data_IF_601116025239
#
_entry.id   IF_601116025239
#
_cell.length_a   1.000
_cell.length_b   1.000
_cell.length_c   1.000
_cell.angle_alpha   90.00
_cell.angle_beta   90.00
_cell.angle_gamma   90.00
#
_symmetry.space_group_name_H-M   'P 1'
#
loop_
_entity.id
_entity.type
_entity.pdbx_description
1 polymer ?
#
# COMPACT_ATOMS: atom_id res chain seq x y z
N UNK A 1 -28.24 -17.22 3.31
CA UNK A 1 -27.83 -16.99 2.10
C UNK A 1 -27.17 -15.46 1.57
N UNK A 2 -26.94 -14.88 0.35
CA UNK A 2 -26.62 -13.47 0.13
C UNK A 2 -27.60 -13.17 -0.88
N UNK A 3 -28.66 -11.70 -0.87
CA UNK A 3 -29.37 -11.54 -1.88
C UNK A 3 -28.67 -10.04 -2.23
N UNK A 4 -28.70 -10.23 -3.77
CA UNK A 4 -27.55 -8.65 -4.68
C UNK A 4 -28.61 -8.62 -6.04
N UNK A 5 -28.92 -6.69 -5.85
CA UNK A 5 -29.51 -6.69 -7.13
C UNK A 5 -28.69 -6.36 -7.79
N UNK A 6 -28.65 -7.08 -9.43
CA UNK A 6 -27.56 -6.62 -10.25
C UNK A 6 -28.19 -6.62 -11.51
N UNK A 7 -28.25 -5.20 -11.76
CA UNK A 7 -28.89 -5.73 -13.72
C UNK A 7 -30.07 -5.67 -13.32
N UNK A 8 -31.04 -5.17 -12.76
CA UNK A 8 -32.38 -5.04 -12.20
C UNK A 8 -32.64 -6.90 -12.16
N UNK A 9 -31.86 -7.82 -12.03
CA UNK A 9 -32.44 -9.48 -11.86
C UNK A 9 -31.63 -9.40 -9.96
N UNK A 10 -32.47 -9.94 -9.24
CA UNK A 10 -31.76 -10.26 -8.08
C UNK A 10 -31.11 -11.78 -8.00
N UNK A 11 -29.92 -11.80 -7.19
CA UNK A 11 -29.18 -12.49 -7.69
C UNK A 11 -29.05 -13.25 -6.16
N UNK A 12 -29.38 -14.25 -6.34
CA UNK A 12 -29.24 -15.45 -5.10
C UNK A 12 -28.14 -16.29 -4.58
N UNK A 13 -27.02 -16.30 -4.02
CA UNK A 13 -25.95 -17.42 -3.64
C UNK A 13 -25.86 -17.35 -1.84
N UNK A 14 -25.14 -18.50 -1.91
CA UNK A 14 -24.71 -19.03 -0.74
C UNK A 14 -23.91 -17.89 -0.09
N UNK A 15 -24.13 -17.61 1.02
CA UNK A 15 -23.13 -16.60 1.86
C UNK A 15 -21.55 -16.83 1.40
N UNK A 16 -21.18 -18.77 1.79
CA UNK A 16 -19.67 -19.01 1.80
C UNK A 16 -19.31 -18.47 0.15
N UNK A 17 -19.71 -18.66 -0.89
CA UNK A 17 -19.74 -18.37 -2.44
C UNK A 17 -19.17 -17.37 -2.75
N UNK A 18 -19.93 -16.28 -1.92
CA UNK A 18 -20.22 -14.57 -2.03
C UNK A 18 -19.01 -14.23 -1.46
N UNK A 19 -19.06 -14.35 -0.56
CA UNK A 19 -17.04 -14.33 0.22
C UNK A 19 -16.44 -14.55 -0.52
N UNK A 20 -16.14 -15.81 -0.90
CA UNK A 20 -14.92 -16.49 -1.72
C UNK A 20 -14.81 -15.38 -2.68
N UNK A 21 -15.72 -14.72 -3.74
CA UNK A 21 -15.75 -14.39 -4.42
C UNK A 21 -15.03 -13.09 -4.25
N UNK A 22 -15.40 -12.25 -3.11
CA UNK A 22 -15.20 -10.92 -2.65
C UNK A 22 -13.94 -11.16 -2.45
N UNK A 23 -13.51 -12.13 -1.53
CA UNK A 23 -11.98 -11.93 -1.09
C UNK A 23 -11.41 -12.16 -2.24
N UNK A 24 -11.22 -12.95 -3.29
CA UNK A 24 -10.43 -13.84 -4.42
C UNK A 24 -10.30 -12.22 -5.05
N UNK A 25 -11.17 -11.51 -5.36
CA UNK A 25 -11.02 -10.11 -6.23
C UNK A 25 -10.69 -9.46 -5.25
N UNK A 26 -10.67 -9.01 -4.19
CA UNK A 26 -9.97 -8.42 -2.97
C UNK A 26 -8.38 -8.38 -2.97
N UNK A 27 -8.18 -10.16 -3.15
CA UNK A 27 -6.86 -10.40 -3.41
C UNK A 27 -6.20 -9.48 -4.40
N UNK A 28 -6.85 -10.19 -5.57
CA UNK A 28 -6.50 -9.90 -6.92
C UNK A 28 -5.98 -8.12 -6.94
N UNK A 29 -7.01 -7.24 -6.78
CA UNK A 29 -6.63 -5.64 -6.60
C UNK A 29 -5.67 -5.35 -5.47
N UNK A 30 -5.35 -6.11 -4.26
CA UNK A 30 -4.37 -6.03 -3.74
C UNK A 30 -3.07 -6.39 -4.19
N UNK A 31 -2.75 -7.48 -5.03
CA UNK A 31 -1.86 -7.77 -6.02
C UNK A 31 -1.07 -6.79 -6.85
N UNK A 32 -2.67 -6.54 -7.61
CA UNK A 32 -1.98 -4.63 -8.55
C UNK A 32 -1.37 -3.75 -7.71
N UNK A 33 -2.66 -3.22 -6.58
CA UNK A 33 -1.47 -2.22 -5.89
C UNK A 33 -0.43 -2.39 -5.44
N UNK A 34 -0.19 -3.79 -4.95
CA UNK A 34 1.52 -3.97 -4.49
C UNK A 34 2.28 -3.65 -5.81
N UNK A 35 2.12 -4.32 -7.25
CA UNK A 35 2.87 -3.93 -8.01
C UNK A 35 3.18 -2.31 -8.52
N UNK A 36 1.85 -1.77 -8.75
CA UNK A 36 1.70 -0.43 -9.26
C UNK A 36 2.28 0.49 -7.53
N UNK A 37 2.62 0.06 -6.36
CA UNK A 37 3.52 0.48 -5.69
C UNK A 37 4.78 0.20 -5.46
N UNK A 38 5.21 -0.89 -6.14
CA UNK A 38 6.65 -1.52 -6.55
C UNK A 38 6.83 -0.08 -8.09
N UNK A 39 6.12 -0.18 -8.79
CA UNK A 39 6.62 0.63 -10.01
C UNK A 39 6.60 1.90 -9.62
N UNK A 40 5.84 2.47 -8.76
CA UNK A 40 5.90 4.14 -8.21
C UNK A 40 7.79 4.22 -7.64
N UNK A 41 8.10 3.05 -6.97
CA UNK A 41 9.09 3.50 -6.26
C UNK A 41 10.80 3.27 -6.91
N UNK A 42 10.08 2.21 -8.16
CA UNK A 42 11.55 2.34 -8.93
C UNK A 42 11.42 3.49 -9.75
N UNK A 43 10.22 4.18 -10.43
CA UNK A 43 10.11 4.68 -11.02
C UNK A 43 10.63 6.49 -10.25
N UNK A 44 10.47 6.51 -8.87
CA UNK A 44 11.83 7.52 -8.15
C UNK A 44 12.88 7.44 -8.34
N UNK A 45 13.14 6.60 -7.27
CA UNK A 45 14.90 5.44 -7.27
C UNK A 45 14.79 4.06 -7.05
N UNK A 46 15.63 3.85 -8.58
CA UNK A 46 15.88 2.35 -8.74
C UNK A 46 16.49 1.68 -7.22
N UNK A 47 17.60 2.44 -6.54
CA UNK A 47 18.69 1.28 -5.38
C UNK A 47 17.76 1.62 -4.68
N UNK A 48 17.13 2.63 -3.88
CA UNK A 48 16.09 2.37 -2.72
C UNK A 48 15.18 1.49 -3.24
N UNK A 49 14.42 1.10 -4.17
CA UNK A 49 13.56 0.15 -4.28
C UNK A 49 13.85 -1.00 -4.67
N UNK A 50 15.27 -1.15 -5.25
CA UNK A 50 15.93 -2.62 -4.82
C UNK A 50 16.63 -3.28 -3.30
N UNK A 51 16.95 -1.90 -2.90
CA UNK A 51 17.10 -2.22 -1.38
C UNK A 51 15.71 -2.63 -0.80
N UNK A 52 14.44 -1.87 -0.60
CA UNK A 52 13.42 -1.97 -0.21
C UNK A 52 13.00 -3.14 -0.43
N UNK A 53 12.97 -4.21 -1.73
CA UNK A 53 12.78 -5.17 -1.82
C UNK A 53 13.09 -6.32 -1.25
N UNK A 54 14.59 -6.25 -0.96
CA UNK A 54 15.40 -6.96 -0.36
C UNK A 54 15.08 -6.89 1.49
N UNK A 55 14.87 -6.34 1.37
CA UNK A 55 14.27 -5.92 3.13
C UNK A 55 12.91 -6.64 3.67
N UNK A 56 13.17 -7.75 4.18
CA UNK A 56 12.22 -8.87 4.23
C UNK A 56 11.24 -8.13 5.56
N UNK A 57 9.89 -7.90 6.27
CA UNK A 57 9.19 -8.07 7.40
C UNK A 57 9.82 -8.06 8.19
N UNK A 58 10.55 -9.59 8.74
CA UNK A 58 10.76 -10.01 9.95
C UNK A 58 12.08 -9.28 10.06
N UNK A 59 12.95 -8.74 9.07
CA UNK A 59 13.87 -8.19 9.60
C UNK A 59 13.71 -6.38 9.88
N UNK A 60 12.57 -5.66 9.21
CA UNK A 60 12.09 -4.24 10.04
C UNK A 60 11.95 -4.63 11.46
N UNK A 61 11.01 -5.76 11.95
CA UNK A 61 10.36 -5.77 13.35
C UNK A 61 11.70 -6.65 14.47
N UNK A 62 12.93 -6.48 13.40
CA UNK A 62 13.99 -7.17 14.23
C UNK A 62 15.18 -5.70 14.23
N UNK A 63 14.85 -5.01 13.70
CA UNK A 63 15.26 -3.24 13.74
C UNK A 63 14.98 -3.04 15.47
N UNK A 64 16.14 -3.07 16.44
CA UNK A 64 15.85 -2.96 17.39
C UNK A 64 15.55 -1.56 17.67
N UNK A 65 14.85 -1.47 18.59
CA UNK A 65 14.40 0.30 19.14
C UNK A 65 13.08 0.97 18.75
N UNK A 66 12.32 -0.11 17.67
CA UNK A 66 11.52 0.84 17.03
C UNK A 66 9.85 0.12 18.20
N UNK A 67 9.83 1.38 18.32
CA UNK A 67 7.81 0.91 18.77
C UNK A 67 6.91 0.77 17.70
N UNK A 68 5.91 0.08 18.40
CA UNK A 68 4.31 -0.13 17.72
C UNK A 68 4.12 0.71 16.63
N UNK A 69 4.63 2.50 16.48
CA UNK A 69 4.20 3.61 15.78
C UNK A 69 5.45 3.45 14.32
N UNK A 70 6.89 2.91 15.04
CA UNK A 70 7.63 2.76 14.20
C UNK A 70 7.73 2.13 13.00
N UNK A 71 7.08 0.48 13.52
CA UNK A 71 6.81 -0.43 12.94
C UNK A 71 5.79 0.29 11.68
N UNK A 72 4.86 0.63 12.01
CA UNK A 72 4.10 1.21 11.17
C UNK A 72 4.22 2.21 9.92
N UNK A 73 5.25 2.97 10.21
CA UNK A 73 6.00 4.25 10.01
C UNK A 73 6.52 3.29 8.81
N UNK A 74 7.81 2.76 9.20
CA UNK A 74 8.54 1.67 8.23
C UNK A 74 7.75 1.31 7.38
N UNK A 75 6.70 0.17 7.69
CA UNK A 75 5.87 -0.11 6.89
C UNK A 75 5.23 0.66 5.49
N UNK A 76 4.67 1.77 6.32
CA UNK A 76 3.99 2.78 4.86
C UNK A 76 5.28 3.12 3.95
N UNK A 77 6.19 3.39 4.69
CA UNK A 77 7.35 3.95 3.78
C UNK A 77 7.69 2.90 2.67
N UNK A 78 8.15 1.65 3.37
CA UNK A 78 7.94 0.15 2.33
C UNK A 78 7.06 0.02 1.37
N UNK A 79 5.64 0.26 1.76
CA UNK A 79 4.88 0.20 0.75
C UNK A 79 4.23 1.41 0.02
N UNK A 80 4.97 2.67 0.05
CA UNK A 80 4.78 3.87 -0.49
C UNK A 80 3.54 4.47 -0.69
N UNK A 81 3.18 4.50 0.97
CA UNK A 81 1.89 4.44 1.75
C UNK A 81 1.74 5.84 2.41
N UNK A 82 2.65 6.62 2.78
CA UNK A 82 2.68 7.78 3.14
C UNK A 82 1.72 8.85 2.55
N UNK A 83 0.73 8.61 2.86
CA UNK A 83 -0.15 10.62 2.44
C UNK A 83 0.96 11.46 2.91
N UNK A 84 1.29 12.57 2.02
CA UNK A 84 2.02 13.74 2.77
C UNK A 84 1.45 14.70 2.75
N UNK A 85 0.29 14.38 3.58
CA UNK A 85 -1.00 15.42 3.56
C UNK A 85 -0.11 16.56 4.46
N UNK A 86 0.15 17.93 3.84
CA UNK A 86 0.48 19.10 4.95
C UNK A 86 -0.83 19.85 5.12
N UNK A 87 -0.48 19.89 6.47
CA UNK A 87 -1.43 20.44 7.03
C UNK A 87 -1.54 22.16 7.01
N UNK A 88 -0.74 22.60 6.54
CA UNK A 88 -0.30 23.72 6.59
C UNK A 88 -1.23 24.46 5.13
N UNK A 89 -0.60 23.56 3.63
CA UNK A 89 -1.56 23.71 2.97
C UNK A 89 -2.82 23.56 2.29
N UNK A 90 -3.51 22.15 2.98
CA UNK A 90 -4.56 21.34 2.49
C UNK A 90 -4.38 20.32 1.51
N UNK A 91 -3.53 20.41 1.26
CA UNK A 91 -2.99 19.61 -0.24
C UNK A 91 -2.19 18.76 0.28
N UNK A 92 -2.52 17.45 -0.74
CA UNK A 92 -1.08 16.68 -0.74
C UNK A 92 -0.36 17.07 -1.95
N UNK A 93 0.80 17.74 -1.23
CA UNK A 93 1.98 18.19 -2.46
C UNK A 93 2.14 17.38 -3.46
N UNK A 94 1.89 18.04 -4.39
CA UNK A 94 2.16 17.17 -5.79
C UNK A 94 3.57 17.12 -6.29
N UNK A 95 4.67 16.00 -5.46
CA UNK A 95 6.01 15.38 -5.26
C UNK A 95 6.68 16.41 -6.62
N UNK A 96 7.02 17.47 -6.97
CA UNK A 96 8.18 17.97 -7.04
C UNK A 96 9.22 17.39 -6.63
N UNK A 97 9.89 16.31 -7.32
CA UNK A 97 11.12 15.32 -6.78
C UNK A 97 12.24 16.67 -7.10
N UNK A 98 12.53 17.03 -6.04
CA UNK A 98 13.62 18.02 -6.10
C UNK A 98 14.67 17.28 -4.61
N UNK A 99 15.76 16.59 -5.53
CA UNK A 99 16.62 15.96 -4.11
C UNK A 99 18.17 16.66 -3.97
N UNK A 100 17.29 17.76 -3.28
CA UNK A 100 18.61 19.05 -2.59
C UNK A 100 18.09 19.53 -1.31
N UNK A 101 17.92 18.76 -0.41
CA UNK A 101 18.08 18.47 1.08
C UNK A 101 18.28 17.92 1.93
N UNK A 102 19.22 16.68 1.60
CA UNK A 102 20.33 15.17 2.44
C UNK A 102 21.69 15.95 2.66
N UNK A 103 22.44 17.05 2.43
CA UNK A 103 23.40 17.52 2.65
C UNK A 103 23.50 18.64 3.63
N UNK A 104 23.87 18.18 4.50
CA UNK A 104 25.03 19.01 5.86
C UNK A 104 25.04 18.41 7.42
#
# INVERSE_FOLDING_TARGET
>A
MVCLWVGRRRWEQPRHHYKRIIGKAGNQRALQDLQRRQLKWRRQDARSAAGLEQLHWKQLRRIVGLNPWGEQLLYRVKTQALSLYSPVTGATPALMVNAHVWAR
#
